data_IF_610213086167
#
_entry.id   IF_610213086167
#
_cell.length_a   1.000
_cell.length_b   1.000
_cell.length_c   1.000
_cell.angle_alpha   90.00
_cell.angle_beta   90.00
_cell.angle_gamma   90.00
#
_symmetry.space_group_name_H-M   'P 1'
#
loop_
_entity.id
_entity.type
_entity.pdbx_description
1 polymer ?
#
# COMPACT_ATOMS: atom_id res chain seq x y z
N UNK A 1 5.42 19.74 -15.97
CA UNK A 1 4.86 19.13 -15.76
C UNK A 1 4.70 18.00 -14.97
N UNK A 2 4.69 16.94 -14.21
CA UNK A 2 4.11 15.66 -14.05
C UNK A 2 3.99 15.22 -13.31
N UNK A 3 2.92 14.52 -13.67
CA UNK A 3 1.82 14.33 -12.41
C UNK A 3 2.34 13.09 -12.41
N UNK A 4 2.85 12.22 -13.04
CA UNK A 4 3.25 10.86 -12.86
C UNK A 4 4.27 10.58 -11.71
N UNK A 5 4.45 11.79 -11.49
CA UNK A 5 5.69 11.60 -9.82
C UNK A 5 5.06 11.13 -8.85
N UNK A 6 3.56 11.35 -8.55
CA UNK A 6 3.15 10.65 -7.43
C UNK A 6 3.00 9.27 -7.44
N UNK A 7 3.13 9.00 -8.55
CA UNK A 7 2.80 6.99 -8.44
C UNK A 7 3.45 6.10 -7.73
N UNK A 8 3.62 5.39 -6.92
CA UNK A 8 4.69 5.20 -6.36
C UNK A 8 4.39 3.18 -6.16
N UNK A 9 5.38 2.12 -6.09
CA UNK A 9 5.24 0.92 -6.59
C UNK A 9 6.08 0.81 -4.92
N UNK A 10 5.24 -0.07 -4.05
CA UNK A 10 5.93 -0.43 -2.81
C UNK A 10 5.40 -2.08 -2.31
N UNK A 11 6.44 -2.86 -1.58
CA UNK A 11 6.07 -4.14 -1.24
C UNK A 11 5.81 -4.39 0.69
N UNK A 12 5.09 -5.25 0.90
CA UNK A 12 5.25 -5.18 2.59
C UNK A 12 4.54 -5.67 2.69
N UNK A 13 4.27 -5.86 3.92
CA UNK A 13 3.31 -6.62 4.93
C UNK A 13 2.05 -5.97 5.10
N UNK A 14 0.78 -6.55 5.12
CA UNK A 14 -0.37 -5.93 5.46
C UNK A 14 -0.93 -5.61 7.53
N UNK A 15 -1.14 -4.65 7.15
CA UNK A 15 -1.87 -5.03 9.03
C UNK A 15 -3.09 -4.07 9.09
N UNK A 16 -4.06 -4.36 9.52
CA UNK A 16 -5.42 -3.57 9.68
C UNK A 16 -5.49 -3.08 11.45
N UNK A 17 -6.34 -2.32 11.44
CA UNK A 17 -6.48 -1.43 12.77
C UNK A 17 -7.97 -0.78 12.76
N UNK A 18 -8.32 -0.25 13.64
CA UNK A 18 -9.65 0.46 13.48
C UNK A 18 -9.91 1.89 12.26
N UNK A 19 -8.57 1.90 11.70
CA UNK A 19 -8.32 3.16 10.47
C UNK A 19 -9.08 2.32 9.45
N UNK A 20 -8.62 1.38 9.14
CA UNK A 20 -8.42 0.59 8.30
C UNK A 20 -6.83 -0.37 7.67
N UNK A 21 -6.65 -0.20 6.75
CA UNK A 21 -5.31 -1.11 6.14
C UNK A 21 -4.40 -0.62 6.38
N UNK A 22 -3.18 -0.89 6.72
CA UNK A 22 -1.93 -0.65 6.39
C UNK A 22 -0.75 -1.29 5.75
N UNK A 23 0.30 -0.91 5.53
CA UNK A 23 1.47 -1.36 4.67
C UNK A 23 2.60 -1.11 5.68
N UNK A 24 2.95 -1.85 6.17
CA UNK A 24 4.64 -1.90 6.93
C UNK A 24 5.64 -2.72 5.58
N UNK A 25 6.55 -1.13 5.11
CA UNK A 25 7.27 -1.30 4.10
C UNK A 25 8.91 -1.42 4.71
N UNK A 26 9.63 -2.64 4.20
CA UNK A 26 10.65 -3.07 4.36
C UNK A 26 11.72 -1.74 5.95
N UNK A 27 11.57 -1.01 5.57
CA UNK A 27 12.23 0.10 6.23
C UNK A 27 11.61 0.49 6.83
N UNK A 28 10.20 -0.08 7.74
CA UNK A 28 9.80 -0.11 8.94
C UNK A 28 8.81 1.31 8.85
N UNK A 29 8.87 1.77 7.88
CA UNK A 29 7.90 2.60 7.52
C UNK A 29 6.02 2.73 7.64
N UNK A 30 5.20 2.74 8.06
CA UNK A 30 3.84 2.34 7.35
C UNK A 30 3.06 3.75 6.55
N UNK A 31 2.67 2.91 5.72
CA UNK A 31 1.45 3.44 4.95
C UNK A 31 0.13 2.92 5.17
N UNK A 32 -0.54 4.26 5.45
CA UNK A 32 -2.43 4.04 4.89
C UNK A 32 -2.29 3.77 3.93
N UNK A 33 -3.35 2.56 3.46
CA UNK A 33 -4.03 2.59 2.00
C UNK A 33 -5.32 3.28 2.23
N UNK A 34 -5.74 3.79 0.99
CA UNK A 34 -7.04 3.90 0.74
C UNK A 34 -7.45 3.68 -0.29
N UNK A 35 -8.70 4.04 -1.06
CA UNK A 35 -8.96 3.21 -2.26
C UNK A 35 -9.74 2.30 -2.42
N UNK A 36 -10.30 1.72 -3.79
CA UNK A 36 -10.91 0.71 -3.98
C UNK A 36 -10.38 -0.64 -4.11
N UNK A 37 -8.99 -0.34 -4.40
CA UNK A 37 -8.25 -1.33 -4.58
C UNK A 37 -7.56 -2.12 -3.37
N UNK A 38 -7.84 -1.85 -2.21
CA UNK A 38 -7.00 -1.84 -0.89
C UNK A 38 -7.42 -3.41 -0.80
N UNK A 39 -6.14 -3.80 -0.44
CA UNK A 39 -5.87 -5.27 -0.03
C UNK A 39 -6.84 -5.97 1.14
N UNK A 40 -7.20 -6.70 1.04
CA UNK A 40 -7.90 -7.45 2.24
C UNK A 40 -6.43 -8.37 3.14
N UNK A 41 -6.85 -7.25 4.53
CA UNK A 41 -5.51 -7.86 5.62
C UNK A 41 -5.64 -8.55 5.83
N UNK A 42 -6.28 -9.48 5.69
CA UNK A 42 -6.00 -11.31 5.68
C UNK A 42 -4.94 -11.74 4.89
N UNK A 43 -4.39 -10.85 3.66
CA UNK A 43 -3.10 -12.06 3.26
C UNK A 43 -2.09 -11.67 3.79
N UNK A 44 -1.19 -12.94 3.74
CA UNK A 44 -0.42 -12.95 4.14
C UNK A 44 1.22 -12.78 3.53
N UNK A 45 1.71 -12.63 4.26
CA UNK A 45 3.56 -12.32 3.74
C UNK A 45 3.64 -11.21 2.45
N UNK A 46 4.19 -11.14 1.84
CA UNK A 46 4.58 -9.60 1.15
C UNK A 46 3.77 -9.30 -0.16
N UNK A 47 3.08 -8.21 -0.29
CA UNK A 47 1.97 -8.05 -1.55
C UNK A 47 2.81 -6.67 -1.69
N UNK A 48 2.56 -6.62 -3.14
CA UNK A 48 3.09 -5.15 -3.62
C UNK A 48 2.17 -4.50 -4.54
N UNK A 49 1.72 -2.96 -3.65
CA UNK A 49 1.09 -2.11 -4.06
C UNK A 49 1.33 -1.01 -5.03
N UNK A 50 0.41 -0.81 -6.26
CA UNK A 50 0.66 0.55 -6.71
C UNK A 50 -0.31 1.36 -6.28
N UNK A 51 -0.11 2.58 -6.37
CA UNK A 51 -1.12 3.78 -6.23
C UNK A 51 -0.37 4.99 -6.14
N UNK A 52 -1.48 6.07 -6.02
CA UNK A 52 -1.06 7.76 -5.81
C UNK A 52 -0.68 7.86 -4.10
N UNK A 53 0.40 8.87 -3.94
CA UNK A 53 0.72 9.09 -3.32
C UNK A 53 -0.15 10.28 -2.43
N UNK A 54 -0.83 9.86 -1.82
CA UNK A 54 -2.10 11.19 -1.31
C UNK A 54 -1.51 12.07 -0.12
N UNK A 55 -0.25 12.12 0.39
CA UNK A 55 0.07 12.79 1.50
C UNK A 55 1.25 11.84 1.98
N UNK A 56 1.43 12.32 3.18
CA UNK A 56 3.14 12.14 3.95
C UNK A 56 3.34 10.31 4.13
N UNK A 57 2.05 9.63 4.30
CA UNK A 57 2.13 8.91 4.32
C UNK A 57 0.73 7.86 4.13
N UNK A 58 -0.07 8.36 3.03
CA UNK A 58 -0.84 7.51 2.43
C UNK A 58 -0.65 7.71 1.20
N UNK A 59 -1.42 6.42 0.97
CA UNK A 59 -1.51 5.62 -0.88
C UNK A 59 -2.95 5.66 -1.29
N UNK A 60 -3.64 5.91 -2.81
CA UNK A 60 -4.79 5.67 -2.87
C UNK A 60 -4.20 4.41 -4.03
N UNK A 61 -4.01 3.13 -3.62
CA UNK A 61 -3.97 2.28 -4.62
C UNK A 61 -5.17 1.58 -5.22
N UNK A 62 -4.77 1.57 -6.57
CA UNK A 62 -5.24 1.13 -7.56
C UNK A 62 -5.03 -0.43 -8.03
N UNK A 63 -3.75 -1.12 -7.29
CA UNK A 63 -3.64 -2.59 -8.13
C UNK A 63 -2.59 -3.12 -7.06
N UNK A 64 -2.96 -4.29 -6.50
CA UNK A 64 -1.89 -5.00 -5.52
C UNK A 64 -1.76 -6.23 -6.14
N UNK A 65 -1.31 -7.19 -5.70
CA UNK A 65 -0.47 -8.32 -6.00
C UNK A 65 0.15 -8.97 -4.46
N UNK A 66 -0.17 -10.20 -4.62
CA UNK A 66 0.41 -11.12 -3.55
C UNK A 66 1.94 -11.58 -4.06
N UNK A 67 2.84 -11.30 -3.29
CA UNK A 67 4.02 -12.08 -3.49
C UNK A 67 4.08 -13.36 -3.19
N UNK A 68 4.23 -14.36 -3.90
CA UNK A 68 4.40 -15.66 -3.08
C UNK A 68 5.49 -16.37 -4.01
N UNK A 69 6.28 -16.96 -2.84
CA UNK A 69 7.85 -17.55 -3.54
C UNK A 69 7.77 -18.71 -3.90
#
# INVERSE_FOLDING_TARGET
MNEADDRVRLAGTLAANDRGVLLRAPDGMWWKLIGDAVPDADLEGLVTIEGIKRGPSTIEVYYCQSVQA
#
